data_IF_453042204662
#
_entry.id   IF_453042204662
#
_cell.length_a   1.000
_cell.length_b   1.000
_cell.length_c   1.000
_cell.angle_alpha   90.00
_cell.angle_beta   90.00
_cell.angle_gamma   90.00
#
_symmetry.space_group_name_H-M   'P 1'
#
loop_
_entity.id
_entity.type
_entity.pdbx_description
1 polymer ?
#
# COMPACT_ATOMS: atom_id res chain seq x y z
N UNK A 1 -10.38 -36.04 -66.49
CA UNK A 1 -10.07 -36.47 -65.28
C UNK A 1 -10.03 -35.06 -64.43
N UNK A 2 -11.28 -34.28 -64.24
CA UNK A 2 -11.74 -33.15 -63.42
C UNK A 2 -11.49 -33.42 -61.75
N UNK A 3 -10.98 -32.64 -61.17
CA UNK A 3 -10.44 -32.35 -59.60
C UNK A 3 -11.46 -31.14 -59.04
N UNK A 4 -12.53 -31.75 -58.63
CA UNK A 4 -13.21 -30.40 -57.87
C UNK A 4 -12.39 -29.70 -56.67
N UNK A 5 -12.53 -28.67 -56.58
CA UNK A 5 -12.27 -28.11 -55.45
C UNK A 5 -13.29 -27.42 -54.68
N UNK A 6 -13.32 -28.39 -53.20
CA UNK A 6 -14.29 -27.39 -52.45
C UNK A 6 -14.09 -26.14 -52.17
N UNK A 7 -14.77 -25.05 -51.96
CA UNK A 7 -14.86 -24.14 -51.33
C UNK A 7 -15.27 -24.08 -49.92
N UNK A 8 -14.44 -24.23 -48.66
CA UNK A 8 -15.12 -24.05 -47.33
C UNK A 8 -16.06 -22.24 -47.51
N UNK A 9 -16.77 -21.81 -46.85
CA UNK A 9 -17.62 -20.91 -46.44
C UNK A 9 -16.68 -20.46 -45.18
N UNK A 10 -15.80 -18.63 -45.84
CA UNK A 10 -15.73 -18.26 -44.32
C UNK A 10 -16.47 -17.50 -43.68
N UNK A 11 -17.16 -17.73 -42.52
CA UNK A 11 -18.25 -17.50 -41.84
C UNK A 11 -17.53 -16.45 -41.11
N UNK A 12 -17.58 -15.08 -41.46
CA UNK A 12 -17.22 -13.93 -40.53
C UNK A 12 -18.29 -13.78 -39.05
N UNK A 13 -17.54 -14.14 -38.26
CA UNK A 13 -18.34 -14.17 -36.81
C UNK A 13 -18.32 -12.25 -37.06
N UNK A 14 -18.99 -11.24 -37.01
CA UNK A 14 -19.55 -10.42 -36.49
C UNK A 14 -19.56 -10.27 -34.90
N UNK A 15 -18.49 -9.97 -34.26
CA UNK A 15 -18.51 -9.82 -33.07
C UNK A 15 -19.18 -8.16 -33.00
N UNK A 16 -20.42 -8.07 -32.72
CA UNK A 16 -21.51 -7.03 -31.88
C UNK A 16 -20.70 -6.52 -30.86
N UNK A 17 -19.66 -5.64 -30.82
CA UNK A 17 -19.64 -4.63 -29.73
C UNK A 17 -20.64 -4.10 -29.41
N UNK A 18 -21.42 -4.26 -28.08
CA UNK A 18 -22.43 -3.98 -27.52
C UNK A 18 -21.65 -2.72 -26.88
N UNK A 19 -21.38 -1.38 -27.55
CA UNK A 19 -21.02 -0.48 -27.05
C UNK A 19 -22.13 -0.07 -26.03
N UNK A 20 -22.35 0.27 -24.86
CA UNK A 20 -22.64 0.59 -23.95
C UNK A 20 -22.89 2.33 -24.04
N UNK A 21 -24.06 2.60 -24.44
CA UNK A 21 -24.41 3.81 -24.70
C UNK A 21 -24.46 4.87 -23.97
N UNK A 22 -23.79 5.68 -23.71
CA UNK A 22 -24.06 6.62 -21.90
C UNK A 22 -25.50 7.27 -22.15
N UNK A 23 -26.26 6.26 -21.36
CA UNK A 23 -27.83 6.90 -21.49
C UNK A 23 -27.64 8.67 -21.78
N UNK A 24 -28.42 9.49 -22.81
CA UNK A 24 -28.06 10.69 -23.13
C UNK A 24 -29.22 10.99 -22.60
N UNK A 25 -27.88 12.16 -21.66
CA UNK A 25 -29.03 12.87 -20.46
C UNK A 25 -29.79 13.65 -21.08
N UNK A 26 -31.17 13.83 -20.81
CA UNK A 26 -31.67 15.07 -21.44
C UNK A 26 -31.50 16.51 -20.93
N UNK A 27 -30.48 16.86 -20.01
CA UNK A 27 -29.99 17.62 -19.28
C UNK A 27 -29.40 18.21 -19.73
N UNK A 28 -29.00 19.56 -20.21
CA UNK A 28 -27.78 20.12 -20.98
C UNK A 28 -27.19 20.25 -19.84
N UNK A 29 -25.80 20.31 -20.05
CA UNK A 29 -24.35 20.69 -19.27
C UNK A 29 -24.34 21.68 -19.20
N UNK A 30 -24.82 22.69 -18.75
CA UNK A 30 -24.69 24.78 -18.27
C UNK A 30 -23.35 24.61 -17.17
N UNK A 31 -23.16 25.70 -17.24
CA UNK A 31 -22.21 26.12 -16.02
C UNK A 31 -23.21 26.20 -14.98
N UNK A 32 -23.15 26.00 -13.74
CA UNK A 32 -23.81 25.80 -12.67
C UNK A 32 -23.40 27.17 -11.54
N UNK A 33 -23.83 27.74 -10.58
CA UNK A 33 -23.35 28.61 -9.50
C UNK A 33 -22.21 27.56 -9.01
N UNK A 34 -23.06 26.88 -8.11
CA UNK A 34 -21.76 25.94 -7.22
C UNK A 34 -21.02 24.83 -8.55
N UNK A 35 -20.28 24.97 -8.48
CA UNK A 35 -19.60 24.28 -9.35
C UNK A 35 -18.98 22.62 -8.76
N UNK A 36 -19.10 21.76 -9.51
CA UNK A 36 -18.45 20.27 -9.11
C UNK A 36 -17.35 20.18 -8.58
N UNK A 37 -17.00 19.67 -7.48
CA UNK A 37 -15.80 18.88 -6.95
C UNK A 37 -15.77 17.52 -6.80
N UNK A 38 -14.57 17.22 -6.71
CA UNK A 38 -14.12 15.62 -6.72
C UNK A 38 -12.96 15.55 -5.67
N UNK A 39 -12.92 14.54 -4.90
CA UNK A 39 -11.56 14.75 -4.44
C UNK A 39 -11.31 13.43 -3.73
N UNK A 40 -10.34 13.02 -3.53
CA UNK A 40 -9.99 11.55 -3.14
C UNK A 40 -8.84 11.11 -2.22
N UNK A 41 -8.39 10.57 -1.65
CA UNK A 41 -7.79 9.44 -0.63
C UNK A 41 -7.38 8.44 -0.32
N UNK A 42 -6.15 8.05 -1.09
CA UNK A 42 -5.60 6.22 -1.11
C UNK A 42 -5.41 6.07 0.41
N UNK A 43 -6.22 5.19 1.61
CA UNK A 43 -6.03 4.73 2.70
C UNK A 43 -4.87 3.33 2.56
N UNK A 44 -4.31 2.77 3.02
CA UNK A 44 -3.80 1.33 2.60
C UNK A 44 -3.69 1.38 1.17
N UNK A 45 -4.28 0.24 0.38
CA UNK A 45 -4.75 0.40 -0.68
C UNK A 45 -6.15 0.37 -1.30
N UNK A 46 -6.61 1.12 -0.05
CA UNK A 46 -8.36 1.64 -0.30
C UNK A 46 -8.64 2.73 -0.81
N UNK A 47 -8.97 3.17 -2.01
CA UNK A 47 -9.23 4.58 -2.36
C UNK A 47 -10.90 5.07 -2.17
N UNK A 48 -10.67 6.54 -1.51
CA UNK A 48 -12.42 6.65 -0.88
C UNK A 48 -12.01 8.33 -1.83
N UNK A 49 -13.18 8.27 -2.56
CA UNK A 49 -13.74 9.38 -3.32
C UNK A 49 -14.97 10.46 -2.73
N UNK A 50 -14.72 11.29 -2.76
CA UNK A 50 -16.22 12.14 -2.64
C UNK A 50 -16.35 13.39 -3.72
N UNK A 51 -17.52 13.29 -4.19
CA UNK A 51 -18.22 14.11 -5.25
C UNK A 51 -19.28 14.95 -4.89
N UNK A 52 -19.06 16.41 -5.42
CA UNK A 52 -20.26 17.36 -4.53
C UNK A 52 -19.94 18.64 -5.36
N UNK A 53 -21.36 19.35 -4.69
CA UNK A 53 -20.54 20.73 -5.47
C UNK A 53 -20.87 21.56 -4.31
N UNK A 54 -20.25 23.05 -4.85
CA UNK A 54 -19.54 23.55 -3.75
C UNK A 54 -20.17 25.16 -3.32
N UNK A 55 -21.70 25.17 -2.98
CA UNK A 55 -21.87 26.46 -2.53
C UNK A 55 -21.58 27.41 -2.09
N UNK A 56 -21.57 29.13 -2.31
CA UNK A 56 -20.80 30.21 -1.97
C UNK A 56 -21.66 30.37 -0.49
N UNK A 57 -21.27 30.79 0.09
CA UNK A 57 -21.80 31.58 1.36
C UNK A 57 -22.68 33.00 0.88
N UNK A 58 -22.53 33.91 -0.06
CA UNK A 58 -23.22 34.72 -0.51
C UNK A 58 -23.97 35.78 0.23
N UNK A 59 -23.26 36.29 1.86
CA UNK A 59 -23.93 37.22 2.62
C UNK A 59 -25.57 36.25 2.93
N UNK A 60 -25.20 35.18 3.29
CA UNK A 60 -26.57 33.83 3.50
C UNK A 60 -26.39 33.94 4.86
N UNK A 61 -27.34 34.16 5.98
CA UNK A 61 -27.30 32.89 6.76
C UNK A 61 -27.29 31.36 6.63
N UNK A 62 -25.80 30.94 7.14
CA UNK A 62 -26.24 29.45 6.13
C UNK A 62 -27.11 28.36 7.04
N UNK A 63 -26.02 28.32 8.55
CA UNK A 63 -26.79 27.18 9.56
C UNK A 63 -28.12 28.01 10.43
N UNK A 64 -29.18 26.96 9.98
CA UNK A 64 -30.04 27.33 11.01
C UNK A 64 -31.17 28.50 9.76
N UNK A 65 -30.61 28.43 8.69
CA UNK A 65 -31.28 29.23 7.44
C UNK A 65 -31.02 28.71 6.34
N UNK A 66 -30.53 28.91 5.54
CA UNK A 66 -30.40 28.14 4.24
C UNK A 66 -30.47 26.68 4.16
N UNK A 67 -29.33 26.24 4.86
CA UNK A 67 -29.84 24.75 5.89
C UNK A 67 -30.29 24.85 6.87
N UNK A 68 -31.77 24.20 7.13
CA UNK A 68 -32.11 24.33 8.49
C UNK A 68 -31.44 23.00 9.72
N UNK A 69 -31.95 23.56 11.04
CA UNK A 69 -31.66 22.16 11.49
C UNK A 69 -32.28 21.50 11.97
N UNK A 70 -32.13 20.43 12.25
CA UNK A 70 -32.86 18.86 11.96
C UNK A 70 -33.50 18.38 10.97
N UNK A 71 -33.06 19.31 9.72
CA UNK A 71 -33.82 18.61 8.56
C UNK A 71 -32.24 17.90 7.74
N UNK A 72 -32.77 16.70 7.00
CA UNK A 72 -31.88 16.17 6.21
C UNK A 72 -31.53 16.90 4.89
N UNK A 73 -29.89 17.18 5.07
CA UNK A 73 -29.39 18.08 3.57
C UNK A 73 -28.58 17.21 3.38
N UNK A 74 -28.16 17.42 1.79
CA UNK A 74 -27.58 16.76 0.55
C UNK A 74 -26.06 17.16 0.48
N UNK A 75 -25.55 17.85 2.28
CA UNK A 75 -24.04 18.05 2.76
C UNK A 75 -24.00 18.74 1.19
N UNK A 76 -24.26 19.75 0.54
CA UNK A 76 -23.77 20.16 -0.63
C UNK A 76 -24.88 21.18 -1.65
N UNK A 77 -25.21 20.90 -2.88
CA UNK A 77 -25.34 21.68 -3.57
C UNK A 77 -25.99 21.05 -4.90
N UNK A 78 -27.07 21.26 -5.55
CA UNK A 78 -27.52 20.62 -6.93
C UNK A 78 -28.00 18.85 -6.51
N UNK A 79 -27.15 17.85 -7.42
CA UNK A 79 -27.29 16.61 -7.20
C UNK A 79 -26.71 16.31 -5.90
N UNK A 80 -27.31 15.02 -5.53
CA UNK A 80 -26.30 14.39 -4.32
C UNK A 80 -25.02 14.64 -3.91
N UNK A 81 -24.69 14.88 -3.13
CA UNK A 81 -23.08 14.46 -2.32
C UNK A 81 -22.89 12.90 -2.49
N UNK A 82 -21.65 12.41 -2.87
CA UNK A 82 -21.94 11.09 -3.21
C UNK A 82 -20.15 10.52 -2.35
N UNK A 83 -20.03 9.82 -1.69
CA UNK A 83 -18.92 9.07 -1.29
C UNK A 83 -19.05 7.59 -2.01
N UNK A 84 -17.53 7.25 -2.01
CA UNK A 84 -17.44 6.38 -2.89
C UNK A 84 -16.22 5.40 -2.26
N UNK A 85 -16.16 4.40 -1.81
CA UNK A 85 -14.97 2.99 -0.72
C UNK A 85 -14.84 2.26 -1.96
N UNK A 86 -13.83 1.82 -2.28
CA UNK A 86 -13.55 0.75 -3.00
C UNK A 86 -13.33 -0.67 -2.17
N UNK A 87 -13.41 -0.38 -0.74
CA UNK A 87 -13.17 -1.65 -0.30
C UNK A 87 -13.85 -1.56 1.16
N UNK A 88 -14.35 -2.43 2.24
CA UNK A 88 -15.38 -1.83 3.21
C UNK A 88 -14.09 -0.84 4.42
N UNK A 89 -15.22 -0.49 4.77
CA UNK A 89 -13.86 1.04 6.02
C UNK A 89 -15.15 0.48 7.05
N UNK A 90 -14.44 1.56 8.20
CA UNK A 90 -15.28 1.63 8.84
C UNK A 90 -15.18 3.19 9.10
N UNK A 91 -16.65 3.79 9.64
CA UNK A 91 -16.54 5.01 9.76
C UNK A 91 -16.94 5.31 11.08
N UNK A 92 -16.60 6.58 12.11
CA UNK A 92 -16.79 6.34 13.20
C UNK A 92 -16.30 5.04 14.08
N UNK A 93 -15.78 4.01 13.51
CA UNK A 93 -15.52 2.71 14.30
C UNK A 93 -16.76 1.83 13.68
N UNK A 94 -17.61 2.42 13.19
CA UNK A 94 -19.32 1.53 12.44
C UNK A 94 -18.67 1.16 11.20
N UNK A 95 -19.12 -0.50 10.92
CA UNK A 95 -18.30 -1.00 9.42
C UNK A 95 -19.49 -0.28 8.64
N UNK A 96 -18.89 -0.01 7.50
CA UNK A 96 -19.84 0.10 5.81
C UNK A 96 -18.90 -0.54 5.07
N UNK A 97 -19.90 -1.45 4.12
CA UNK A 97 -19.57 -2.19 2.98
C UNK A 97 -19.25 -1.63 1.99
N UNK A 98 -18.21 -1.92 0.92
CA UNK A 98 -17.68 -1.16 -0.14
C UNK A 98 -19.10 -0.90 -0.96
N UNK A 99 -18.83 0.27 -1.82
CA UNK A 99 -19.76 0.88 -3.12
C UNK A 99 -19.60 2.36 -3.08
N UNK A 100 -20.75 2.91 -3.64
CA UNK A 100 -20.82 4.33 -3.49
C UNK A 100 -22.32 4.63 -2.98
N UNK A 101 -22.30 5.81 -1.80
CA UNK A 101 -23.46 5.97 -1.45
C UNK A 101 -23.77 7.65 -1.60
N UNK A 102 -24.84 7.92 -1.08
CA UNK A 102 -25.58 9.42 -1.23
C UNK A 102 -25.27 9.67 0.55
N UNK A 103 -24.83 10.76 0.60
CA UNK A 103 -23.83 11.73 1.61
C UNK A 103 -24.83 12.87 2.41
N UNK A 104 -25.66 12.02 3.50
CA UNK A 104 -26.79 13.48 3.67
C UNK A 104 -25.97 14.14 5.27
N UNK A 105 -26.35 14.68 5.16
CA UNK A 105 -26.32 15.50 6.59
C UNK A 105 -27.30 16.05 7.23
N UNK A 106 -27.34 15.70 8.80
CA UNK A 106 -28.77 16.43 9.55
C UNK A 106 -27.84 17.81 10.59
N UNK A 107 -27.87 18.48 10.17
CA UNK A 107 -27.37 19.52 11.20
C UNK A 107 -27.55 20.19 12.39
N UNK A 108 -27.33 19.95 13.61
CA UNK A 108 -27.62 21.36 14.68
C UNK A 108 -27.07 21.44 15.10
N UNK A 109 -26.71 22.11 16.98
CA UNK A 109 -26.03 22.84 16.77
C UNK A 109 -24.76 22.52 17.65
N UNK A 110 -25.39 21.21 18.41
CA UNK A 110 -23.90 20.35 19.23
C UNK A 110 -23.81 19.21 18.67
N UNK A 111 -24.49 18.98 17.88
CA UNK A 111 -24.32 16.91 17.10
C UNK A 111 -24.36 16.99 15.93
N UNK A 112 -23.93 16.56 15.21
CA UNK A 112 -24.79 16.68 13.75
C UNK A 112 -24.60 14.55 12.91
N UNK A 113 -25.94 14.67 12.54
CA UNK A 113 -25.52 12.87 11.81
C UNK A 113 -25.60 13.01 10.26
N UNK A 114 -24.42 12.01 10.29
CA UNK A 114 -23.43 12.10 9.15
C UNK A 114 -24.69 10.77 8.65
N UNK A 115 -24.69 10.65 7.33
CA UNK A 115 -25.60 9.93 6.96
C UNK A 115 -24.90 9.12 5.18
N UNK A 116 -25.13 7.51 5.41
CA UNK A 116 -24.66 7.01 3.84
C UNK A 116 -25.75 6.32 3.81
N UNK A 117 -26.58 6.78 2.33
CA UNK A 117 -27.93 6.21 1.87
C UNK A 117 -26.94 5.72 0.56
N UNK A 118 -28.10 4.23 0.38
CA UNK A 118 -27.85 3.55 -0.70
C UNK A 118 -28.36 4.04 -2.37
N UNK A 119 -29.51 5.50 -1.88
CA UNK A 119 -29.61 6.22 -3.02
C UNK A 119 -28.52 7.29 -2.99
N UNK A 120 -27.67 7.28 -4.22
CA UNK A 120 -26.72 7.82 -4.19
C UNK A 120 -26.93 8.62 -5.87
N UNK A 121 -28.03 9.10 -6.81
CA UNK A 121 -28.28 9.48 -7.88
C UNK A 121 -29.66 10.44 -7.40
N UNK A 122 -30.12 10.55 -6.26
CA UNK A 122 -31.04 11.88 -6.28
C UNK A 122 -30.63 12.80 -6.60
N UNK A 123 -31.50 13.87 -7.16
CA UNK A 123 -31.65 15.48 -6.86
C UNK A 123 -31.86 15.58 -5.12
N UNK A 124 -30.77 16.44 -4.59
CA UNK A 124 -30.92 17.12 -3.55
C UNK A 124 -31.37 15.67 -2.43
N UNK A 125 -32.38 16.04 -1.27
CA UNK A 125 -32.74 15.63 -0.18
C UNK A 125 -34.43 15.30 -0.23
N UNK A 126 -35.06 15.51 -1.58
CA UNK A 126 -36.70 15.67 -1.89
C UNK A 126 -37.38 14.83 -1.45
N UNK A 127 -35.89 13.61 -2.31
CA UNK A 127 -36.61 12.22 -2.73
C UNK A 127 -36.26 11.39 -1.77
N UNK A 128 -35.95 11.66 -0.32
CA UNK A 128 -35.04 11.10 0.29
C UNK A 128 -35.67 9.88 1.69
N UNK A 129 -34.90 8.78 1.69
CA UNK A 129 -35.78 7.88 2.70
C UNK A 129 -35.52 7.45 3.43
N UNK A 130 -35.41 7.67 4.75
CA UNK A 130 -34.69 6.97 6.04
C UNK A 130 -34.74 5.25 5.61
N UNK A 131 -35.39 4.35 4.74
CA UNK A 131 -35.30 3.26 4.52
C UNK A 131 -33.78 2.54 3.37
N UNK A 132 -33.73 3.65 3.03
CA UNK A 132 -32.62 3.34 2.33
C UNK A 132 -30.88 3.71 3.43
N UNK A 133 -31.65 4.07 4.35
CA UNK A 133 -29.76 3.95 5.14
C UNK A 133 -29.20 3.27 5.25
N UNK A 134 -27.88 3.41 5.08
CA UNK A 134 -27.21 1.83 5.72
C UNK A 134 -26.30 1.95 6.80
N UNK A 135 -26.24 3.25 7.12
CA UNK A 135 -24.89 3.70 8.15
C UNK A 135 -25.67 5.50 8.48
N UNK A 136 -25.72 5.51 10.34
CA UNK A 136 -25.59 7.09 10.43
C UNK A 136 -24.63 6.76 12.12
N UNK A 137 -23.96 7.92 11.94
CA UNK A 137 -23.01 8.43 12.42
C UNK A 137 -23.21 9.58 13.39
N UNK A 138 -22.91 9.66 14.61
CA UNK A 138 -23.13 10.93 15.11
C UNK A 138 -22.02 11.71 15.67
N UNK A 139 -21.29 13.32 15.02
CA UNK A 139 -20.23 13.55 15.43
C UNK A 139 -20.25 15.27 15.32
N UNK A 140 -19.13 15.56 16.26
CA UNK A 140 -19.48 16.78 16.96
C UNK A 140 -18.92 18.25 15.82
N UNK A 141 -19.79 19.10 15.94
CA UNK A 141 -18.87 20.30 14.53
C UNK A 141 -18.36 21.03 15.53
N UNK A 142 -16.92 21.68 14.85
CA UNK A 142 -16.21 22.23 15.54
C UNK A 142 -16.28 23.84 14.84
N UNK A 143 -16.02 25.10 15.39
CA UNK A 143 -15.86 26.25 15.20
C UNK A 143 -14.48 26.37 14.03
N UNK A 144 -14.45 27.24 13.14
CA UNK A 144 -13.44 27.11 12.01
C UNK A 144 -13.15 28.34 11.54
N UNK A 145 -12.04 29.17 10.80
CA UNK A 145 -11.96 29.90 9.96
C UNK A 145 -12.92 30.17 9.33
N UNK A 146 -13.30 31.43 8.23
CA UNK A 146 -14.53 31.43 7.04
C UNK A 146 -14.33 30.96 6.25
N UNK A 147 -14.84 29.88 5.98
CA UNK A 147 -14.97 28.96 3.90
C UNK A 147 -15.96 30.01 3.34
N UNK A 148 -15.54 30.24 2.39
CA UNK A 148 -16.95 30.89 1.75
C UNK A 148 -17.45 29.93 0.94
N UNK A 149 -16.48 28.87 0.10
CA UNK A 149 -16.86 27.95 -0.65
C UNK A 149 -16.89 26.72 0.45
N UNK A 150 -18.38 26.24 0.31
CA UNK A 150 -18.21 24.63 0.73
C UNK A 150 -17.04 23.76 0.51
N UNK A 151 -16.46 22.64 1.14
CA UNK A 151 -15.34 22.38 0.51
C UNK A 151 -15.10 20.91 1.51
N UNK A 152 -14.92 19.78 0.96
CA UNK A 152 -14.72 18.56 1.33
C UNK A 152 -13.10 18.52 1.29
N UNK A 153 -12.41 17.90 3.13
CA UNK A 153 -10.84 17.69 2.84
C UNK A 153 -10.38 16.24 3.22
N UNK A 154 -9.33 15.89 3.14
CA UNK A 154 -8.93 15.03 4.25
C UNK A 154 -7.53 15.44 5.38
N UNK A 155 -7.72 15.11 6.29
CA UNK A 155 -6.83 15.69 7.26
C UNK A 155 -6.32 14.35 7.72
N UNK A 156 -5.55 14.21 9.06
CA UNK A 156 -4.72 13.87 10.14
C UNK A 156 -4.43 11.95 9.11
N UNK A 157 -4.10 12.28 8.37
CA UNK A 157 -3.85 11.01 7.31
C UNK A 157 -2.65 10.06 8.33
N UNK A 158 -3.20 9.01 8.47
CA UNK A 158 -2.61 7.86 9.14
C UNK A 158 -2.44 6.53 7.91
N UNK A 159 -1.56 5.57 8.36
CA UNK A 159 -1.26 4.22 7.43
C UNK A 159 -2.63 3.67 7.37
N UNK A 160 -3.83 3.62 8.12
CA UNK A 160 -4.87 2.76 7.70
C UNK A 160 -6.15 3.75 8.39
N UNK A 161 -6.12 4.76 8.49
CA UNK A 161 -6.97 5.95 8.54
C UNK A 161 -6.70 7.64 7.91
N UNK A 162 -7.89 7.94 7.65
CA UNK A 162 -7.95 9.36 7.56
C UNK A 162 -9.02 10.47 7.93
N UNK A 163 -9.28 11.87 8.67
CA UNK A 163 -10.44 12.27 8.94
C UNK A 163 -10.60 13.32 7.67
N UNK A 164 -12.49 12.61 6.99
CA UNK A 164 -13.00 13.78 6.24
C UNK A 164 -13.59 15.44 6.73
N UNK A 165 -13.26 16.04 6.27
CA UNK A 165 -13.72 17.34 6.90
C UNK A 165 -14.89 18.07 6.29
N UNK A 166 -15.54 18.47 6.56
CA UNK A 166 -16.59 19.33 5.71
C UNK A 166 -16.52 20.40 6.36
N UNK A 167 -15.88 21.52 5.39
CA UNK A 167 -15.79 23.25 5.71
C UNK A 167 -16.74 24.00 5.15
N UNK A 168 -17.44 25.12 5.56
CA UNK A 168 -18.33 25.56 5.39
C UNK A 168 -19.06 27.03 6.30
N UNK A 169 -19.11 28.11 5.91
CA UNK A 169 -19.15 28.96 6.57
C UNK A 169 -18.07 29.18 8.00
N UNK A 170 -18.12 29.09 9.09
CA UNK A 170 -17.38 29.05 10.20
C UNK A 170 -17.52 27.64 10.92
N UNK A 171 -18.08 26.50 10.31
CA UNK A 171 -18.07 25.17 10.84
C UNK A 171 -17.39 24.00 9.96
N UNK A 172 -16.66 23.80 10.85
CA UNK A 172 -15.76 22.51 10.21
C UNK A 172 -16.87 20.55 11.07
N UNK A 173 -17.03 20.52 9.92
CA UNK A 173 -17.75 19.06 10.64
C UNK A 173 -16.87 17.67 10.28
N UNK A 174 -15.88 17.18 10.99
CA UNK A 174 -14.94 16.09 11.06
C UNK A 174 -15.45 14.51 11.09
N UNK A 175 -15.56 13.81 10.28
CA UNK A 175 -15.58 12.24 10.89
C UNK A 175 -14.25 11.32 10.10
N UNK A 176 -14.01 10.46 11.03
CA UNK A 176 -13.36 9.37 10.69
C UNK A 176 -13.53 8.26 10.05
N UNK A 177 -12.60 8.12 9.12
CA UNK A 177 -12.65 6.94 7.57
C UNK A 177 -11.40 6.11 8.15
N UNK A 178 -11.49 4.61 8.71
CA UNK A 178 -9.99 3.81 8.96
C UNK A 178 -10.77 2.59 8.16
N UNK A 179 -9.54 1.68 7.53
CA UNK A 179 -9.76 0.50 6.84
C UNK A 179 -8.49 -0.76 7.94
N UNK A 180 -9.24 -1.47 7.51
CA UNK A 180 -8.47 -2.46 7.97
C UNK A 180 -7.66 -3.33 6.88
N UNK A 181 -6.43 -2.20 6.81
CA UNK A 181 -5.35 -2.67 5.61
C UNK A 181 -4.72 -4.10 5.54
N UNK A 182 -5.01 -4.88 6.52
CA UNK A 182 -4.36 -6.32 6.46
C UNK A 182 -5.51 -7.26 6.01
N UNK A 183 -6.76 -6.99 6.19
CA UNK A 183 -8.00 -8.06 5.83
C UNK A 183 -7.94 -7.45 4.04
N UNK A 184 -7.62 -6.25 4.30
CA UNK A 184 -8.60 -5.62 2.39
C UNK A 184 -6.82 -6.51 1.51
N UNK A 185 -5.42 -6.23 1.78
CA UNK A 185 -4.29 -6.80 1.58
C UNK A 185 -4.85 -7.65 1.20
N UNK A 186 -4.76 -9.02 2.43
CA UNK A 186 -4.97 -10.30 2.02
C UNK A 186 -5.94 -10.71 0.94
N UNK A 187 -7.19 -9.77 0.75
CA UNK A 187 -8.27 -10.44 0.20
C UNK A 187 -7.87 -9.52 -1.26
N UNK A 188 -7.45 -8.47 -1.50
CA UNK A 188 -6.51 -8.30 -2.92
C UNK A 188 -5.66 -8.90 -3.30
N UNK A 189 -4.83 -9.25 -2.25
CA UNK A 189 -3.63 -10.66 -2.91
C UNK A 189 -4.48 -11.93 -3.20
N UNK A 190 -4.83 -12.25 -2.82
CA UNK A 190 -5.61 -14.01 -3.31
C UNK A 190 -6.67 -13.53 -4.47
N UNK A 191 -7.25 -11.42 -4.95
CA UNK A 191 -7.71 -11.75 -6.33
C UNK A 191 -6.81 -11.27 -7.56
N UNK A 192 -5.38 -11.11 -7.11
CA UNK A 192 -4.09 -10.43 -7.82
C UNK A 192 -3.74 -11.94 -8.39
N UNK A 193 -3.29 -12.83 -6.96
CA UNK A 193 -2.56 -13.94 -7.39
C UNK A 193 -3.41 -14.86 -8.01
N UNK A 194 -4.40 -15.03 -8.80
CA UNK A 194 -5.73 -15.49 -9.80
C UNK A 194 -5.61 -15.02 -11.21
N UNK A 195 -4.62 -14.04 -11.21
CA UNK A 195 -4.27 -13.38 -12.93
C UNK A 195 -3.06 -13.92 -13.37
N UNK A 196 -2.62 -12.79 -14.36
CA UNK A 196 -1.17 -12.65 -14.83
C UNK A 196 0.06 -12.81 -13.64
N UNK A 197 -0.60 -12.37 -12.78
CA UNK A 197 0.68 -12.34 -11.48
C UNK A 197 1.23 -13.53 -10.78
N UNK A 198 0.23 -14.29 -11.00
CA UNK A 198 0.48 -16.09 -10.99
C UNK A 198 1.88 -16.57 -11.54
N UNK A 199 1.73 -16.06 -12.82
CA UNK A 199 3.20 -16.44 -13.40
C UNK A 199 4.25 -16.21 -13.21
N UNK A 200 4.39 -15.18 -12.10
CA UNK A 200 5.68 -14.50 -11.86
C UNK A 200 6.24 -15.21 -10.56
N UNK A 201 7.27 -15.63 -10.28
CA UNK A 201 7.80 -16.11 -8.81
C UNK A 201 8.08 -14.51 -7.94
N UNK A 202 7.99 -13.29 -8.76
CA UNK A 202 8.58 -12.10 -7.31
C UNK A 202 6.81 -11.70 -7.25
N UNK A 203 6.48 -11.92 -7.87
CA UNK A 203 4.49 -11.25 -7.43
C UNK A 203 3.86 -12.42 -6.20
N UNK A 204 4.55 -13.57 -6.37
CA UNK A 204 4.25 -14.58 -5.15
C UNK A 204 5.40 -14.33 -3.71
N UNK A 205 6.77 -13.79 -4.45
CA UNK A 205 7.69 -13.32 -3.35
C UNK A 205 7.26 -12.62 -2.72
N UNK A 206 7.02 -11.32 -3.32
CA UNK A 206 6.64 -10.18 -3.34
C UNK A 206 5.10 -9.93 -1.70
N UNK A 207 4.12 -10.71 -2.21
CA UNK A 207 3.15 -11.46 -1.51
C UNK A 207 3.28 -12.10 -0.11
N UNK A 208 4.58 -13.05 -0.32
CA UNK A 208 5.08 -13.83 1.03
C UNK A 208 5.60 -12.72 2.00
N UNK A 209 6.06 -12.17 1.60
CA UNK A 209 7.41 -10.91 2.18
C UNK A 209 6.64 -9.98 2.83
N UNK A 210 5.10 -9.65 2.41
CA UNK A 210 4.60 -8.52 2.94
C UNK A 210 3.62 -9.32 4.03
N UNK A 211 3.23 -10.58 3.85
CA UNK A 211 2.73 -11.03 5.12
C UNK A 211 4.05 -11.47 5.72
N UNK A 212 4.79 -12.11 5.65
CA UNK A 212 6.04 -11.90 6.53
C UNK A 212 6.86 -10.53 7.28
N UNK A 213 6.36 -9.49 6.79
CA UNK A 213 6.75 -8.33 7.67
C UNK A 213 5.97 -7.97 8.41
N UNK A 214 4.61 -8.00 8.12
CA UNK A 214 3.42 -7.15 8.65
C UNK A 214 3.38 -8.76 9.45
N UNK A 215 3.89 -9.83 10.02
CA UNK A 215 3.92 -10.98 10.72
C UNK A 215 2.35 -11.52 10.89
N UNK A 216 1.66 -11.24 9.80
CA UNK A 216 0.27 -11.98 9.71
C UNK A 216 -0.09 -12.94 8.92
N UNK A 217 -0.57 -14.00 8.72
CA UNK A 217 -1.36 -15.05 7.88
C UNK A 217 0.44 -15.81 7.59
N UNK A 218 0.99 -16.63 8.54
CA UNK A 218 2.15 -16.95 8.10
C UNK A 218 1.87 -18.21 7.18
N UNK A 219 0.99 -19.30 7.89
CA UNK A 219 0.88 -20.22 6.99
C UNK A 219 0.62 -19.60 5.49
N UNK A 220 -0.41 -18.47 5.03
CA UNK A 220 -0.64 -18.17 3.79
C UNK A 220 0.69 -17.56 3.16
N UNK A 221 1.44 -16.76 3.79
CA UNK A 221 2.86 -16.37 3.38
C UNK A 221 3.54 -17.37 2.99
N UNK A 222 3.83 -18.98 3.72
CA UNK A 222 4.41 -19.83 3.55
C UNK A 222 4.10 -20.77 2.05
N UNK A 223 2.86 -20.51 1.85
CA UNK A 223 2.14 -20.86 0.40
C UNK A 223 2.49 -20.32 -0.38
N UNK A 224 2.79 -18.89 -0.03
CA UNK A 224 3.06 -17.92 -1.35
C UNK A 224 4.28 -18.13 -1.32
N UNK A 225 5.36 -18.19 -0.81
CA UNK A 225 6.61 -18.67 -1.53
C UNK A 225 6.98 -19.96 -1.73
N UNK A 226 6.03 -20.70 -1.56
CA UNK A 226 6.30 -21.57 -1.87
C UNK A 226 6.12 -21.98 -3.60
N UNK A 227 4.58 -21.12 -3.94
CA UNK A 227 4.28 -21.04 -5.05
C UNK A 227 5.11 -19.83 -5.86
N UNK A 228 5.59 -19.30 -5.11
CA UNK A 228 7.35 -18.75 -6.06
C UNK A 228 8.31 -19.50 -6.14
N UNK A 229 8.78 -20.30 -5.52
CA UNK A 229 9.61 -20.95 -5.95
C UNK A 229 9.09 -22.17 -6.60
N UNK A 230 8.17 -22.51 -7.31
CA UNK A 230 7.28 -23.32 -8.28
C UNK A 230 7.36 -22.39 -9.41
N UNK A 231 7.34 -21.58 -9.56
CA UNK A 231 7.58 -20.76 -10.24
C UNK A 231 9.22 -20.76 -10.85
N UNK A 232 10.06 -20.20 -9.97
CA UNK A 232 11.14 -19.74 -10.28
C UNK A 232 11.90 -19.96 -9.33
N UNK A 233 13.05 -21.17 -8.62
CA UNK A 233 13.75 -21.26 -7.67
C UNK A 233 15.23 -20.85 -7.04
N UNK A 234 14.73 -19.51 -6.52
CA UNK A 234 15.55 -18.42 -6.38
C UNK A 234 16.59 -18.65 -5.04
N UNK A 235 17.50 -17.60 -4.77
CA UNK A 235 17.91 -17.14 -3.02
C UNK A 235 16.83 -15.97 -2.53
N UNK A 236 16.14 -15.53 -3.26
CA UNK A 236 14.88 -14.46 -2.70
C UNK A 236 13.96 -15.08 -1.84
N UNK A 237 13.61 -16.16 -2.81
CA UNK A 237 12.26 -16.71 -2.35
C UNK A 237 12.53 -17.80 -0.79
N UNK A 238 13.73 -18.56 -1.33
CA UNK A 238 13.91 -19.70 -0.20
C UNK A 238 14.61 -19.01 0.85
N UNK A 239 15.09 -17.67 0.92
CA UNK A 239 15.11 -17.10 2.11
C UNK A 239 13.75 -16.37 3.21
N UNK A 240 13.36 -15.84 1.87
CA UNK A 240 11.66 -15.58 2.42
C UNK A 240 10.84 -16.65 3.16
N UNK A 241 10.89 -18.24 2.34
CA UNK A 241 10.58 -19.29 3.23
C UNK A 241 11.43 -19.43 4.34
N UNK A 242 12.72 -19.59 4.41
CA UNK A 242 13.11 -19.51 5.74
C UNK A 242 12.71 -18.79 6.90
N UNK A 243 12.82 -17.65 6.41
CA UNK A 243 12.24 -16.37 7.59
C UNK A 243 11.03 -16.76 8.06
N UNK A 244 10.15 -16.84 7.01
CA UNK A 244 8.68 -17.59 7.39
C UNK A 244 8.05 -18.58 8.05
N UNK A 245 8.88 -19.60 7.77
CA UNK A 245 9.00 -20.78 8.84
C UNK A 245 9.47 -20.92 10.29
N UNK A 246 10.20 -19.69 9.98
CA UNK A 246 11.38 -19.60 11.42
C UNK A 246 10.08 -18.73 12.77
N UNK A 247 8.88 -17.91 11.58
CA UNK A 247 7.99 -17.13 12.62
C UNK A 247 6.78 -18.46 12.92
N UNK A 248 6.99 -19.43 12.11
CA UNK A 248 6.00 -20.70 12.18
C UNK A 248 6.16 -21.31 13.41
N UNK A 249 7.78 -20.91 14.08
CA UNK A 249 8.66 -22.06 15.10
C UNK A 249 9.05 -23.29 14.28
N UNK A 250 8.99 -23.56 12.74
CA UNK A 250 9.70 -24.38 12.40
C UNK A 250 11.34 -24.39 11.96
N UNK A 251 11.97 -23.91 12.88
CA UNK A 251 13.50 -24.33 12.99
C UNK A 251 14.31 -25.25 12.01
N UNK A 252 13.97 -26.40 11.97
CA UNK A 252 14.61 -27.71 11.20
C UNK A 252 14.34 -27.16 9.34
N UNK A 253 12.75 -26.73 9.49
CA UNK A 253 12.22 -26.76 7.89
C UNK A 253 12.84 -25.43 7.72
N UNK A 254 13.16 -24.31 8.36
CA UNK A 254 13.65 -23.25 8.33
C UNK A 254 15.28 -23.33 7.87
N UNK A 255 16.35 -24.00 8.78
CA UNK A 255 17.51 -23.92 8.16
C UNK A 255 17.69 -24.71 6.87
N UNK A 256 16.90 -25.86 6.75
CA UNK A 256 17.11 -26.65 5.08
C UNK A 256 16.78 -25.56 4.10
N UNK A 257 15.87 -24.62 4.15
CA UNK A 257 15.78 -23.71 3.35
C UNK A 257 16.77 -22.46 3.24
N UNK A 258 17.32 -21.88 4.66
CA UNK A 258 17.99 -20.69 4.79
C UNK A 258 19.50 -21.62 3.73
N UNK A 259 20.04 -23.05 4.07
CA UNK A 259 21.22 -23.51 3.43
C UNK A 259 20.72 -24.00 1.81
N UNK A 260 19.82 -23.71 1.46
CA UNK A 260 19.31 -23.93 -0.27
C UNK A 260 19.09 -22.50 -0.50
N UNK A 261 18.60 -21.71 -0.03
CA UNK A 261 18.90 -20.00 -0.61
C UNK A 261 20.59 -19.91 -0.54
N UNK A 262 21.29 -19.75 0.47
CA UNK A 262 22.96 -19.98 0.38
C UNK A 262 22.97 -20.86 -0.87
N UNK A 263 22.97 -21.80 -1.17
CA UNK A 263 23.59 -22.08 -2.60
C UNK A 263 22.56 -21.74 -3.73
N UNK A 264 21.99 -20.90 -3.88
CA UNK A 264 21.42 -20.33 -4.97
C UNK A 264 21.92 -18.99 -5.30
N UNK A 265 22.78 -18.42 -3.74
CA UNK A 265 22.96 -17.10 -3.31
C UNK A 265 24.43 -16.71 -4.71
N UNK A 266 23.96 -15.37 -5.08
CA UNK A 266 25.26 -14.54 -5.75
C UNK A 266 26.50 -14.44 -4.50
N UNK A 267 27.86 -13.73 -4.49
CA UNK A 267 28.48 -13.57 -3.97
C UNK A 267 28.11 -12.35 -3.21
N UNK A 268 27.18 -11.76 -3.53
CA UNK A 268 26.38 -10.00 -2.78
C UNK A 268 25.88 -10.53 -1.89
N UNK A 269 24.66 -11.44 -3.01
CA UNK A 269 23.92 -11.68 -1.67
C UNK A 269 24.34 -12.35 -0.57
N UNK A 270 25.01 -13.53 -0.69
CA UNK A 270 25.82 -13.93 0.46
C UNK A 270 26.45 -12.67 1.66
N UNK A 271 27.34 -12.08 0.76
CA UNK A 271 27.72 -10.79 1.86
C UNK A 271 26.68 -9.90 2.49
N UNK A 272 25.26 -9.72 1.70
CA UNK A 272 24.55 -8.54 2.63
C UNK A 272 23.83 -10.17 3.54
N UNK A 273 23.75 -11.27 3.63
CA UNK A 273 23.43 -11.62 4.35
C UNK A 273 24.29 -11.99 5.56
N UNK A 274 25.28 -12.16 5.69
CA UNK A 274 26.17 -12.00 6.13
C UNK A 274 26.02 -10.53 7.32
N UNK A 275 26.02 -9.90 6.42
CA UNK A 275 26.02 -8.43 7.37
C UNK A 275 24.36 -8.04 8.15
N UNK A 276 23.39 -8.88 7.57
CA UNK A 276 22.14 -8.98 8.08
C UNK A 276 22.41 -9.84 9.58
N UNK A 277 22.76 -10.87 10.01
CA UNK A 277 23.89 -11.81 10.53
C UNK A 277 23.92 -10.96 12.05
N UNK A 278 25.38 -10.23 11.12
CA UNK A 278 25.55 -9.02 12.22
C UNK A 278 24.89 -7.93 12.95
N UNK A 279 23.72 -7.41 12.05
CA UNK A 279 22.92 -6.77 12.58
C UNK A 279 22.02 -7.27 13.91
N UNK A 280 21.77 -8.94 13.48
CA UNK A 280 21.07 -9.68 14.30
C UNK A 280 21.52 -10.06 15.86
N UNK A 281 22.96 -9.68 15.92
CA UNK A 281 23.64 -9.77 16.80
C UNK A 281 24.61 -11.92 16.41
N UNK A 282 24.06 -11.87 15.58
CA UNK A 282 24.43 -13.70 14.89
C UNK A 282 26.42 -13.39 14.39
N UNK A 283 26.87 -12.95 15.06
CA UNK A 283 28.76 -12.57 14.75
C UNK A 283 29.16 -14.09 13.99
N UNK A 284 29.66 -14.43 15.00
CA UNK A 284 30.07 -15.21 14.96
C UNK A 284 29.86 -16.50 13.09
N UNK A 285 28.54 -16.36 13.25
CA UNK A 285 27.95 -17.05 11.90
C UNK A 285 28.15 -16.05 10.43
N UNK A 286 27.90 -15.36 11.04
CA UNK A 286 28.46 -13.96 10.00
C UNK A 286 29.46 -14.26 9.65
N UNK A 287 30.65 -14.14 10.29
CA UNK A 287 32.51 -13.95 10.20
C UNK A 287 32.95 -15.43 9.33
N UNK A 288 32.06 -16.69 9.45
CA UNK A 288 32.06 -18.38 9.19
C UNK A 288 31.83 -17.85 7.46
N UNK A 289 30.30 -17.00 7.28
CA UNK A 289 30.15 -17.10 5.79
C UNK A 289 31.45 -15.90 5.09
N UNK A 290 31.40 -15.07 6.00
CA UNK A 290 32.63 -13.85 5.34
C UNK A 290 33.93 -14.67 4.35
N UNK A 291 34.21 -15.51 5.35
CA UNK A 291 35.28 -16.29 5.58
C UNK A 291 35.37 -17.35 4.37
N UNK A 292 34.13 -18.10 4.19
CA UNK A 292 33.66 -19.27 2.72
C UNK A 292 33.29 -18.17 1.49
N UNK A 293 32.44 -17.06 1.72
CA UNK A 293 32.65 -15.94 0.73
C UNK A 293 33.91 -15.78 -0.17
N UNK A 294 34.75 -15.29 0.84
CA UNK A 294 36.38 -15.11 0.25
C UNK A 294 36.66 -16.11 -0.60
N UNK A 295 37.10 -17.01 0.07
CA UNK A 295 37.64 -18.47 -0.54
C UNK A 295 36.97 -18.40 -2.16
N UNK A 296 35.92 -18.80 -2.09
CA UNK A 296 34.99 -19.00 -3.32
C UNK A 296 35.13 -17.59 -4.46
N UNK A 297 35.43 -15.93 -4.35
CA UNK A 297 34.92 -14.92 -4.12
C UNK A 297 36.30 -14.14 -4.11
N UNK A 298 37.85 -14.71 -4.51
CA UNK A 298 38.88 -13.42 -3.60
C UNK A 298 38.47 -12.03 -4.72
N UNK A 299 38.11 -12.04 -5.81
CA UNK A 299 38.27 -10.95 -6.56
C UNK A 299 37.27 -9.48 -6.59
N UNK A 300 36.18 -10.22 -5.45
CA UNK A 300 34.78 -9.17 -5.72
C UNK A 300 35.10 -8.26 -4.30
N UNK A 301 35.24 -6.86 -4.40
CA UNK A 301 35.39 -5.57 -3.71
C UNK A 301 34.78 -5.88 -2.10
N UNK A 302 33.79 -6.21 -2.25
CA UNK A 302 32.57 -6.46 -0.41
C UNK A 302 32.83 -7.81 -0.08
N UNK A 303 33.61 -8.55 -1.07
CA UNK A 303 34.19 -9.91 0.00
C UNK A 303 35.26 -9.15 0.96
N UNK A 304 36.36 -8.48 -0.11
CA UNK A 304 37.45 -7.46 0.88
C UNK A 304 36.96 -7.26 2.02
N UNK A 305 35.94 -6.56 1.90
CA UNK A 305 34.98 -5.73 3.36
C UNK A 305 34.48 -6.66 4.43
N UNK A 306 34.27 -7.91 4.47
CA UNK A 306 33.92 -9.02 4.88
C UNK A 306 34.78 -9.33 5.46
N UNK A 307 36.03 -9.74 5.03
CA UNK A 307 37.40 -10.26 5.27
C UNK A 307 37.88 -9.20 6.39
N UNK A 308 37.87 -8.23 6.23
CA UNK A 308 38.30 -6.81 6.98
C UNK A 308 37.33 -6.61 8.39
N UNK A 309 35.90 -6.83 8.15
CA UNK A 309 35.00 -7.27 9.34
C UNK A 309 36.01 -8.44 10.27
N UNK A 310 35.85 -9.31 9.88
CA UNK A 310 36.25 -10.19 10.37
C UNK A 310 37.60 -10.34 10.97
N UNK A 311 38.75 -9.90 10.72
CA UNK A 311 40.13 -9.50 11.18
C UNK A 311 39.77 -8.23 11.92
N UNK A 312 38.88 -7.57 11.86
CA UNK A 312 39.08 -6.18 13.10
C UNK A 312 37.99 -6.58 14.46
N UNK A 313 37.34 -7.91 13.98
CA UNK A 313 36.74 -8.41 15.34
C UNK A 313 37.58 -9.24 16.09
N UNK A 314 38.77 -9.76 15.53
CA UNK A 314 39.84 -10.79 15.89
C UNK A 314 41.15 -9.46 16.40
N UNK A 315 40.90 -8.30 16.51
CA UNK A 315 41.78 -7.07 16.92
C UNK A 315 43.15 -7.16 16.00
N UNK A 316 42.91 -7.81 14.76
CA UNK A 316 44.34 -8.31 13.66
C UNK A 316 43.88 -6.39 12.85
N UNK A 317 44.13 -5.59 13.66
CA UNK A 317 43.84 -4.50 12.41
C UNK A 317 44.92 -4.47 11.27
N UNK A 318 45.95 -4.60 11.63
CA UNK A 318 46.59 -4.18 9.98
C UNK A 318 46.09 -5.02 8.77
N UNK A 319 45.61 -6.29 9.13
CA UNK A 319 45.25 -7.51 8.18
C UNK A 319 43.92 -6.77 7.48
N UNK A 320 43.05 -6.26 8.89
CA UNK A 320 41.49 -5.67 8.27
C UNK A 320 41.85 -4.32 7.15
N UNK A 321 42.99 -3.69 7.83
CA UNK A 321 43.58 -2.47 6.81
C UNK A 321 43.87 -2.81 5.70
N UNK A 322 44.60 -4.02 5.18
CA UNK A 322 45.03 -4.63 3.98
C UNK A 322 43.87 -5.00 3.30
N UNK A 323 43.38 -5.62 3.77
CA UNK A 323 41.50 -6.21 3.41
C UNK A 323 40.94 -4.89 2.47
N UNK A 324 40.45 -3.48 3.94
CA UNK A 324 39.98 -2.76 3.44
C UNK A 324 40.76 -1.79 1.62
N UNK A 325 41.71 -1.91 1.77
CA UNK A 325 42.80 -1.39 0.55
C UNK A 325 42.53 -1.73 -0.55
N UNK A 326 42.58 -3.22 -0.56
CA UNK A 326 41.85 -4.43 -1.64
C UNK A 326 40.70 -3.51 -1.61
N UNK A 327 39.42 -3.95 -1.49
CA UNK A 327 38.41 -3.70 -1.30
C UNK A 327 37.90 -2.14 -2.14
N UNK A 328 38.82 -1.17 -1.50
CA UNK A 328 38.87 0.09 -2.15
C UNK A 328 39.43 0.30 -3.56
N UNK A 329 40.41 -0.65 -3.93
CA UNK A 329 41.27 -0.37 -5.21
C UNK A 329 40.12 -0.94 -6.45
N UNK A 330 38.97 -2.17 -5.71
CA UNK A 330 38.12 -2.49 -6.65
C UNK A 330 37.03 -1.95 -6.92
N UNK A 331 36.04 -1.35 -5.52
CA UNK A 331 35.17 -0.80 -5.43
C UNK A 331 34.66 0.35 -6.58
N UNK A 332 33.73 0.40 -6.91
CA UNK A 332 33.09 1.64 -7.68
C UNK A 332 32.71 2.87 -6.52
N UNK A 333 33.03 3.74 -7.58
CA UNK A 333 33.76 5.34 -6.96
C UNK A 333 32.24 6.06 -5.66
N UNK A 334 31.02 5.90 -6.04
CA UNK A 334 29.78 5.79 -5.12
C UNK A 334 30.05 4.79 -3.26
N UNK A 335 31.17 3.97 -3.65
CA UNK A 335 31.56 3.19 -2.18
C UNK A 335 32.68 3.70 -1.39
N UNK A 336 33.36 4.43 -2.48
CA UNK A 336 34.79 4.70 -2.09
C UNK A 336 34.72 5.35 -0.47
N UNK A 337 34.02 6.42 -0.80
CA UNK A 337 33.67 7.30 0.74
C UNK A 337 33.55 6.62 2.06
N UNK A 338 32.76 6.11 2.01
CA UNK A 338 31.89 4.65 2.67
C UNK A 338 32.97 3.81 3.20
N UNK A 339 33.96 3.50 2.44
CA UNK A 339 34.86 2.60 2.48
C UNK A 339 36.13 3.29 3.36
N UNK A 340 36.55 4.56 2.75
CA UNK A 340 37.14 5.67 3.50
C UNK A 340 36.92 5.64 5.23
N UNK A 341 35.80 6.05 5.60
CA UNK A 341 35.70 5.96 6.66
C UNK A 341 35.77 5.11 7.37
N UNK A 342 35.67 3.53 6.70
CA UNK A 342 36.12 2.39 7.86
C UNK A 342 37.88 1.93 7.75
N UNK A 343 38.51 2.82 6.82
CA UNK A 343 39.35 2.53 6.43
C UNK A 343 40.19 3.35 7.54
N UNK A 344 39.87 4.30 8.01
CA UNK A 344 40.32 5.62 9.12
C UNK A 344 40.11 5.04 10.38
N UNK A 345 39.18 4.17 10.77
CA UNK A 345 38.74 3.48 11.96
C UNK A 345 39.78 2.38 12.56
N UNK A 346 39.72 1.54 10.89
CA UNK A 346 40.78 0.39 11.37
C UNK A 346 42.03 1.19 11.47
N UNK A 347 42.95 2.31 10.93
CA UNK A 347 44.05 2.93 11.19
C UNK A 347 43.87 3.43 12.54
N UNK A 348 42.81 3.59 13.79
CA UNK A 348 42.77 4.23 14.58
C UNK A 348 42.78 2.96 15.51
N UNK A 349 42.97 1.26 15.26
CA UNK A 349 42.21 0.38 15.55
C UNK A 349 41.28 0.66 16.51
N UNK A 350 40.05 0.40 15.77
CA UNK A 350 38.85 0.66 16.29
C UNK A 350 37.73 -0.66 15.68
N UNK A 351 37.08 -1.42 16.07
CA UNK A 351 36.25 -2.79 15.33
C UNK A 351 35.37 -1.96 14.43
N UNK A 352 35.63 -2.29 13.35
CA UNK A 352 34.47 -1.70 12.22
C UNK A 352 33.17 -2.30 12.72
N UNK A 353 32.80 -3.20 13.22
CA UNK A 353 31.19 -3.43 13.49
C UNK A 353 30.50 -3.20 14.53
N UNK A 354 30.84 -2.54 15.35
CA UNK A 354 30.25 -1.88 16.05
C UNK A 354 29.63 -0.47 15.75
#
# INVERSE_FOLDING_TARGET
MLRALRALPFCLLMAAMSGVSPAQSFVLDLPLQSQRAEISQRIGITDVAISYHRPLVNDRKIWGGLVPYGAVWRAGANENTTITFSDPVLIEGKPLDAGTYGLHMIPNADEWTIIFSKNSTSWGSFTYDQAEDVLRVNVKPKAADMHNALTYEFDQLQPDSAVIELEWEKVEVPFKVSVNVHDVVQASLKKQLRSLSQYTWMSWDDAANYLLTEKIALDDALTYANKSIENEDRYDNEIAKSKILLGLNRKDDSAVAEKKALALANPLQIHLYARQLQAEKRSEEAFAIFRENAKKHPDEWFVHTGLARVYSSESKFDDATKEMKLAMAAAPDNQKSYLDGLEKRLEAKQDINQ
#
